data_IF_425697643877
#
_entry.id   IF_425697643877
#
_cell.length_a   1.000
_cell.length_b   1.000
_cell.length_c   1.000
_cell.angle_alpha   90.00
_cell.angle_beta   90.00
_cell.angle_gamma   90.00
#
_symmetry.space_group_name_H-M   'P 1'
#
loop_
_entity.id
_entity.type
_entity.pdbx_description
1 polymer ?
#
# COMPACT_ATOMS: atom_id res chain seq x y z
N UNK A 1 13.88 -10.42 -1.01
CA UNK A 1 13.92 -10.08 0.19
C UNK A 1 12.63 -9.61 0.97
N UNK A 2 12.07 -8.90 0.33
CA UNK A 2 10.37 -8.37 1.32
C UNK A 2 9.64 -9.60 1.27
N UNK A 3 9.51 -10.69 0.50
CA UNK A 3 8.85 -11.55 0.59
C UNK A 3 9.60 -12.67 1.54
N UNK A 4 10.81 -12.29 1.91
CA UNK A 4 11.39 -13.50 3.19
C UNK A 4 10.81 -13.23 4.23
N UNK A 5 10.90 -11.51 4.47
CA UNK A 5 10.15 -10.51 5.40
C UNK A 5 8.90 -10.98 6.07
N UNK A 6 7.95 -11.13 4.84
CA UNK A 6 6.50 -11.04 5.23
C UNK A 6 5.78 -12.13 4.97
N UNK A 7 6.53 -13.36 4.31
CA UNK A 7 6.25 -14.54 3.71
C UNK A 7 4.93 -15.23 4.79
N UNK A 8 3.84 -15.92 4.22
CA UNK A 8 3.10 -16.52 5.21
C UNK A 8 3.45 -17.52 6.92
N UNK A 9 4.40 -18.09 6.75
CA UNK A 9 5.31 -18.14 7.88
C UNK A 9 5.84 -17.94 8.42
N UNK A 10 6.11 -16.45 8.31
CA UNK A 10 7.01 -15.15 8.93
C UNK A 10 6.30 -14.06 9.61
N UNK A 11 5.95 -14.46 10.41
CA UNK A 11 5.54 -12.70 11.09
C UNK A 11 6.32 -12.25 11.90
N UNK A 12 7.48 -12.38 12.19
CA UNK A 12 8.54 -11.46 12.76
C UNK A 12 8.96 -10.62 12.14
N UNK A 13 8.88 -10.64 10.48
CA UNK A 13 9.17 -8.99 9.68
C UNK A 13 7.54 -8.33 9.84
N UNK A 14 6.87 -9.30 9.94
CA UNK A 14 5.39 -8.01 10.15
C UNK A 14 5.42 -7.44 11.79
N UNK A 15 5.79 -8.39 12.82
CA UNK A 15 6.02 -7.72 14.10
C UNK A 15 7.07 -6.67 13.86
N UNK A 16 7.85 -7.44 13.26
CA UNK A 16 9.26 -6.13 13.31
C UNK A 16 8.53 -4.47 12.76
N UNK A 17 8.16 -4.23 11.91
CA UNK A 17 7.53 -3.42 11.25
C UNK A 17 6.49 -2.22 11.40
N UNK A 18 5.74 -3.44 12.31
CA UNK A 18 4.79 -2.76 13.18
C UNK A 18 5.28 -1.70 14.50
N UNK A 19 6.07 -2.26 14.97
CA UNK A 19 7.37 -1.35 16.58
C UNK A 19 8.15 -0.39 15.41
N UNK A 20 8.59 -0.47 14.10
CA UNK A 20 9.53 -0.02 13.35
C UNK A 20 7.98 1.47 13.25
N UNK A 21 7.08 1.19 12.94
CA UNK A 21 5.92 2.58 12.63
C UNK A 21 5.67 3.02 14.22
N UNK A 22 5.91 2.22 15.14
CA UNK A 22 5.24 2.91 16.65
C UNK A 22 6.11 4.07 17.01
N UNK A 23 7.58 3.81 17.02
CA UNK A 23 8.36 4.15 17.41
C UNK A 23 8.95 5.51 16.44
N UNK A 24 8.75 5.09 15.02
CA UNK A 24 8.95 6.56 14.50
C UNK A 24 8.50 7.44 14.69
N UNK A 25 7.47 7.81 15.40
CA UNK A 25 7.16 9.17 15.56
C UNK A 25 7.63 9.50 16.48
N UNK A 26 8.51 9.22 17.47
CA UNK A 26 8.91 9.32 18.79
C UNK A 26 10.23 9.85 18.63
N UNK A 27 10.74 9.30 17.16
CA UNK A 27 12.40 9.79 16.91
C UNK A 27 12.17 10.76 15.75
N UNK A 28 11.21 11.23 15.35
CA UNK A 28 11.04 12.20 14.16
C UNK A 28 11.38 11.32 12.60
N UNK A 29 10.74 10.01 12.96
CA UNK A 29 11.45 9.47 11.65
C UNK A 29 10.01 8.63 10.68
N UNK A 30 9.89 9.22 9.30
CA UNK A 30 9.11 8.54 8.79
C UNK A 30 9.05 7.62 8.24
N UNK A 31 7.93 6.55 8.09
CA UNK A 31 8.26 5.34 7.12
C UNK A 31 7.46 5.49 6.23
N UNK A 32 7.62 4.59 4.84
CA UNK A 32 7.15 4.08 3.55
C UNK A 32 6.44 2.94 3.46
N UNK A 33 5.72 2.28 3.37
CA UNK A 33 5.89 0.76 2.84
C UNK A 33 5.15 0.56 1.84
N UNK A 34 5.65 -0.05 0.89
CA UNK A 34 5.20 0.07 -0.45
C UNK A 34 5.16 -1.65 -0.58
N UNK A 35 3.73 -2.19 -1.39
CA UNK A 35 3.87 -3.23 -1.63
C UNK A 35 2.96 -3.80 -2.69
N UNK A 36 3.05 -4.83 -3.81
CA UNK A 36 2.21 -5.01 -4.51
C UNK A 36 0.98 -5.99 -4.68
N UNK A 37 1.22 -6.87 -3.45
CA UNK A 37 0.37 -7.91 -3.12
C UNK A 37 -0.38 -7.39 -1.04
N UNK A 38 -1.44 -7.13 -1.35
CA UNK A 38 -1.78 -6.83 0.02
C UNK A 38 -2.23 -8.08 0.80
N UNK A 39 -2.27 -9.32 0.23
CA UNK A 39 -2.46 -10.85 0.86
C UNK A 39 -0.80 -10.72 2.15
N UNK A 40 0.25 -9.74 1.52
CA UNK A 40 1.31 -10.02 2.25
C UNK A 40 0.90 -9.53 4.11
N UNK A 41 0.32 -9.14 3.95
CA UNK A 41 -0.48 -8.28 5.34
C UNK A 41 -1.63 -8.96 5.67
N UNK A 42 -2.43 -9.43 5.15
CA UNK A 42 -4.01 -10.10 5.09
C UNK A 42 -4.03 -11.33 5.39
N UNK A 43 -2.95 -12.17 4.98
CA UNK A 43 -3.52 -13.77 5.42
C UNK A 43 -3.06 -13.49 7.19
N UNK A 44 -4.06 -14.97 7.24
CA UNK A 44 -4.14 -14.89 8.90
C UNK A 44 -3.29 -14.77 10.01
N UNK A 45 -2.18 -15.55 9.56
CA UNK A 45 -1.04 -15.67 10.31
C UNK A 45 -0.26 -14.08 10.83
N UNK A 46 -0.81 -13.36 9.97
CA UNK A 46 0.22 -12.05 9.69
C UNK A 46 -0.97 -11.23 10.00
N UNK A 47 -2.44 -11.16 10.16
CA UNK A 47 -3.59 -10.27 10.03
C UNK A 47 -3.79 -8.76 10.83
N UNK A 48 -3.37 -9.91 11.93
CA UNK A 48 -3.02 -8.86 13.37
C UNK A 48 -2.21 -7.61 13.05
N UNK A 49 -0.68 -8.00 12.77
CA UNK A 49 0.07 -6.82 12.77
C UNK A 49 0.01 -6.07 11.28
N UNK A 50 -0.27 -6.73 10.14
CA UNK A 50 -1.08 -6.04 9.36
C UNK A 50 -1.73 -4.69 9.22
N UNK A 51 -3.15 -4.87 10.00
CA UNK A 51 -3.82 -4.24 10.83
C UNK A 51 -2.86 -3.19 11.41
N UNK A 52 -2.10 -3.17 12.22
CA UNK A 52 -1.75 -2.60 13.33
C UNK A 52 -0.30 -1.69 12.07
N UNK A 53 0.26 -2.11 11.23
CA UNK A 53 0.59 -1.04 10.01
C UNK A 53 -0.38 -0.68 9.57
N UNK A 54 -1.46 -0.82 9.16
CA UNK A 54 -2.13 0.23 8.46
C UNK A 54 -2.75 1.21 9.30
N UNK A 55 -2.88 0.69 10.33
CA UNK A 55 -4.12 1.78 11.20
C UNK A 55 -3.17 2.75 11.38
N UNK A 56 -1.89 2.83 11.77
CA UNK A 56 -0.25 3.27 12.04
C UNK A 56 -0.09 4.53 11.19
N UNK A 57 -0.61 4.11 9.46
CA UNK A 57 -0.37 4.92 8.42
C UNK A 57 -1.03 5.85 8.78
N UNK A 58 -0.51 7.28 8.51
CA UNK A 58 -1.19 8.55 8.36
C UNK A 58 -1.74 8.86 6.52
N UNK A 59 -1.23 7.79 5.78
CA UNK A 59 -1.74 8.50 3.94
C UNK A 59 -1.54 7.16 3.47
N UNK A 60 -2.40 6.67 2.63
CA UNK A 60 -2.53 5.64 1.59
C UNK A 60 -2.36 6.00 0.38
N UNK A 61 -1.64 5.53 -0.21
CA UNK A 61 -2.09 5.12 -1.99
C UNK A 61 -2.13 3.82 -2.73
N UNK A 62 -3.60 4.23 -2.89
CA UNK A 62 -4.23 2.64 -3.77
C UNK A 62 -4.12 2.67 -5.14
N UNK A 63 -3.21 2.15 -5.77
CA UNK A 63 -3.20 2.15 -7.40
C UNK A 63 -3.97 1.37 -7.89
N UNK A 64 -4.19 0.50 -8.66
CA UNK A 64 -5.06 0.03 -9.93
C UNK A 64 -4.72 -1.70 -9.15
N UNK A 65 -5.65 -2.16 -8.72
CA UNK A 65 -5.24 -3.24 -8.20
C UNK A 65 -6.17 -4.61 -9.14
N UNK A 66 -5.81 -5.96 -9.13
CA UNK A 66 -6.99 -6.79 -9.26
C UNK A 66 -7.92 -7.03 -8.31
N UNK A 67 -8.69 -8.04 -8.59
CA UNK A 67 -9.99 -8.14 -7.85
C UNK A 67 -9.83 -8.78 -6.55
N UNK A 68 -8.85 -10.12 -6.75
CA UNK A 68 -8.48 -10.73 -5.38
C UNK A 68 -7.70 -9.54 -4.37
N UNK A 69 -6.62 -8.57 -4.95
CA UNK A 69 -6.21 -7.84 -4.05
C UNK A 69 -6.66 -7.05 -3.73
N UNK A 70 -7.61 -6.53 -4.06
CA UNK A 70 -8.71 -5.43 -3.61
C UNK A 70 -9.26 -5.94 -2.50
N UNK A 71 -9.78 -7.25 -2.58
CA UNK A 71 -10.35 -8.20 -1.37
C UNK A 71 -9.68 -8.43 -0.68
N UNK A 72 -8.35 -8.35 -0.86
CA UNK A 72 -7.62 -8.23 0.35
C UNK A 72 -7.24 -7.32 1.15
N UNK A 73 -6.94 -6.64 0.50
CA UNK A 73 -7.41 -4.85 0.76
C UNK A 73 -7.90 -4.26 1.92
N UNK A 74 -9.01 -4.82 1.14
CA UNK A 74 -10.31 -4.59 2.35
C UNK A 74 -10.30 -5.21 3.23
N UNK A 75 -9.60 -6.43 3.75
CA UNK A 75 -9.49 -6.45 5.28
C UNK A 75 -8.53 -5.61 5.86
N UNK A 76 -7.70 -4.78 5.51
CA UNK A 76 -6.82 -3.88 6.03
C UNK A 76 -7.06 -2.93 5.91
N UNK A 77 -8.15 -2.15 5.14
CA UNK A 77 -8.57 -0.79 5.24
C UNK A 77 -10.18 -0.45 5.02
N UNK A 78 -10.62 0.04 5.55
CA UNK A 78 -11.97 0.84 4.87
C UNK A 78 -11.95 0.87 3.34
N UNK A 79 -12.89 0.25 2.48
CA UNK A 79 -13.21 0.77 1.92
C UNK A 79 -14.84 0.24 1.20
N UNK A 80 -15.25 1.33 0.49
CA UNK A 80 -16.55 1.49 0.36
C UNK A 80 -16.91 0.89 -1.15
N UNK A 81 -17.67 -0.05 -1.45
CA UNK A 81 -17.94 -0.69 -3.21
C UNK A 81 -17.56 0.38 -4.51
N UNK A 82 -17.98 1.44 -4.40
CA UNK A 82 -17.42 2.60 -5.32
C UNK A 82 -16.17 2.21 -5.43
N UNK A 83 -15.24 2.54 -4.29
CA UNK A 83 -13.66 2.74 -4.48
C UNK A 83 -13.55 1.59 -4.62
N UNK A 84 -13.36 0.05 -4.57
CA UNK A 84 -13.36 -1.45 -4.56
C UNK A 84 -13.57 -1.08 -6.03
N UNK A 85 -14.84 -0.94 -7.04
CA UNK A 85 -15.05 -0.69 -8.15
C UNK A 85 -14.13 0.27 -9.37
N UNK A 86 -14.11 1.33 -8.32
CA UNK A 86 -12.78 2.16 -8.95
C UNK A 86 -11.17 1.86 -9.22
N UNK A 87 -10.61 0.98 -8.06
CA UNK A 87 -9.48 0.47 -7.68
C UNK A 87 -9.47 -0.05 -9.30
N UNK A 88 -10.28 -1.56 -9.19
CA UNK A 88 -9.85 -2.48 -10.51
C UNK A 88 -10.04 -1.63 -11.68
N UNK A 89 -10.75 -0.70 -12.21
CA UNK A 89 -10.45 -0.13 -12.70
C UNK A 89 -10.08 1.07 -13.58
N UNK A 90 -8.69 0.97 -12.21
CA UNK A 90 -7.58 2.44 -13.00
C UNK A 90 -6.79 1.94 -13.65
N UNK A 91 -6.63 2.78 -14.55
CA UNK A 91 -5.34 2.41 -15.50
C UNK A 91 -3.80 3.03 -14.59
N UNK A 92 -2.51 3.12 -15.98
CA UNK A 92 -1.53 3.63 -14.88
C UNK A 92 -1.37 4.85 -14.78
N UNK A 93 -1.03 5.18 -13.19
CA UNK A 93 -0.72 6.14 -13.01
C UNK A 93 -2.07 7.11 -12.40
N UNK A 94 -3.21 6.12 -12.27
CA UNK A 94 -4.66 6.49 -11.43
C UNK A 94 -4.41 6.15 -10.04
N UNK A 95 -4.81 6.65 -9.12
CA UNK A 95 -4.89 6.27 -8.01
C UNK A 95 -5.69 6.95 -6.90
N UNK A 96 -6.47 6.06 -5.79
CA UNK A 96 -7.16 6.54 -4.70
C UNK A 96 -5.56 6.95 -3.61
N UNK A 97 -5.98 8.38 -3.29
CA UNK A 97 -5.35 9.17 -1.82
C UNK A 97 -6.01 8.94 -0.91
N UNK A 98 -5.51 8.28 0.40
CA UNK A 98 -6.62 8.23 1.36
C UNK A 98 -5.63 9.52 2.66
N UNK A 99 -6.59 10.35 2.87
CA UNK A 99 -5.46 11.39 4.10
C UNK A 99 -6.28 11.12 5.17
N UNK A 100 -6.45 10.81 6.18
CA UNK A 100 -7.77 10.49 7.23
C UNK A 100 -9.47 10.35 6.44
N UNK A 101 -9.63 11.40 7.01
CA UNK A 101 -11.25 11.57 6.18
C UNK A 101 -11.66 11.54 4.99
N UNK A 102 -10.22 12.49 4.14
CA UNK A 102 -10.17 12.82 2.90
C UNK A 102 -9.94 11.60 1.93
N UNK A 103 -10.31 11.72 0.69
CA UNK A 103 -10.32 10.51 0.15
C UNK A 103 -10.69 10.87 -1.35
N UNK A 104 -9.30 10.80 -2.51
CA UNK A 104 -9.09 11.79 -3.49
C UNK A 104 -8.93 10.80 -4.19
N UNK A 105 -9.45 10.69 -5.46
CA UNK A 105 -8.82 10.02 -6.79
C UNK A 105 -8.15 10.95 -7.65
N UNK A 106 -6.99 10.40 -7.84
CA UNK A 106 -5.90 10.99 -8.29
C UNK A 106 -5.09 10.62 -9.48
N UNK A 107 -4.68 11.26 -10.21
CA UNK A 107 -3.87 10.89 -11.59
C UNK A 107 -2.71 11.26 -11.33
N UNK A 108 -1.58 10.17 -11.54
CA UNK A 108 0.17 11.30 -11.15
C UNK A 108 0.74 11.13 -12.54
N UNK A 109 0.92 12.30 -13.11
CA UNK A 109 1.24 12.41 -14.32
C UNK A 109 3.13 12.24 -14.09
N UNK A 110 3.65 12.35 -15.50
CA UNK A 110 4.94 12.57 -15.14
C UNK A 110 5.22 14.09 -16.63
N UNK A 111 5.99 14.60 -16.52
CA UNK A 111 6.48 15.26 -17.68
C UNK A 111 7.41 15.17 -18.75
N UNK A 112 7.36 15.47 -19.49
CA UNK A 112 8.26 14.50 -20.64
C UNK A 112 9.78 14.73 -20.20
N UNK A 113 10.36 15.64 -19.91
CA UNK A 113 11.59 15.80 -19.13
C UNK A 113 11.72 14.86 -18.30
N UNK A 114 10.58 14.39 -16.99
CA UNK A 114 11.20 13.37 -16.45
C UNK A 114 10.82 11.95 -16.90
N UNK A 115 10.04 11.81 -18.14
CA UNK A 115 10.08 10.66 -18.95
C UNK A 115 11.49 10.66 -19.28
N UNK A 116 12.14 11.35 -19.85
CA UNK A 116 13.18 11.22 -20.77
C UNK A 116 14.63 10.63 -19.70
N UNK A 117 14.22 11.50 -18.53
CA UNK A 117 15.30 11.51 -18.07
C UNK A 117 15.05 10.27 -16.56
N UNK A 118 14.40 9.73 -16.61
CA UNK A 118 13.75 8.52 -15.75
C UNK A 118 13.29 7.43 -15.92
N UNK A 119 12.68 7.60 -17.35
CA UNK A 119 12.16 6.15 -18.04
C UNK A 119 13.07 5.45 -18.54
N UNK A 120 12.71 4.19 -17.82
CA UNK A 120 13.48 3.22 -18.58
C UNK A 120 12.70 2.59 -19.74
N UNK A 121 12.80 3.07 -21.25
CA UNK A 121 12.16 2.11 -22.39
C UNK A 121 11.94 0.98 -22.37
N UNK A 122 12.22 0.15 -21.14
CA UNK A 122 12.02 -1.18 -21.10
C UNK A 122 10.56 -1.49 -19.76
N UNK A 123 10.33 -1.21 -19.52
CA UNK A 123 9.41 -0.91 -18.47
C UNK A 123 7.88 -1.40 -18.89
N UNK A 124 7.56 -1.46 -19.79
CA UNK A 124 6.03 -1.08 -20.70
C UNK A 124 5.92 -2.11 -21.44
#
# INVERSE_FOLDING_TARGET
YKRQLLGEKNTLGADFLAQVQRRARKYNTGTIIITQQPSDFSAPSVITQGKAIFDNASYYLVMGLKKQAVDDLSLLIDLNESEKESIKRYSQGEALFVCGNRRMRINVTVTKQELDSFGSGGGL
#
